data_IF_616230029193
#
_entry.id   IF_616230029193
#
_cell.length_a   1.000
_cell.length_b   1.000
_cell.length_c   1.000
_cell.angle_alpha   90.00
_cell.angle_beta   90.00
_cell.angle_gamma   90.00
#
_symmetry.space_group_name_H-M   'P 1'
#
loop_
_entity.id
_entity.type
_entity.pdbx_description
1 polymer ?
#
# COMPACT_ATOMS: atom_id res chain seq x y z
N UNK A 1 -7.91 -13.15 -22.57
CA UNK A 1 -7.02 -12.34 -22.72
C UNK A 1 -7.43 -11.06 -21.25
N UNK A 2 -6.39 -11.29 -20.39
CA UNK A 2 -6.60 -10.11 -19.15
C UNK A 2 -6.46 -8.48 -19.38
N UNK A 3 -6.46 -8.01 -19.41
CA UNK A 3 -6.93 -6.79 -19.96
C UNK A 3 -5.71 -5.84 -18.93
N UNK A 4 -4.65 -6.07 -18.99
CA UNK A 4 -3.50 -5.76 -18.55
C UNK A 4 -3.04 -4.93 -19.66
N UNK A 5 -2.66 -3.43 -19.15
CA UNK A 5 -2.23 -2.14 -19.66
C UNK A 5 -1.83 -1.15 -19.10
N UNK A 6 -0.06 -1.56 -18.70
CA UNK A 6 0.55 -0.75 -18.02
C UNK A 6 1.25 0.45 -19.05
N UNK A 7 1.39 1.26 -17.95
CA UNK A 7 1.77 2.29 -18.41
C UNK A 7 2.93 3.15 -16.90
N UNK A 8 3.95 3.85 -17.43
CA UNK A 8 4.92 4.61 -16.35
C UNK A 8 4.59 6.08 -15.62
N UNK A 9 3.99 6.02 -14.98
CA UNK A 9 3.78 7.55 -14.19
C UNK A 9 5.54 8.45 -14.18
N UNK A 10 4.51 9.83 -13.94
CA UNK A 10 6.02 10.42 -13.15
C UNK A 10 6.87 10.39 -12.34
N UNK A 11 6.02 9.89 -11.07
CA UNK A 11 7.09 9.30 -9.93
C UNK A 11 7.93 8.34 -10.14
N UNK A 12 7.66 6.98 -11.38
CA UNK A 12 8.42 5.75 -12.06
C UNK A 12 7.83 4.80 -11.31
N UNK A 13 6.58 5.27 -10.68
CA UNK A 13 5.83 3.98 -10.45
C UNK A 13 4.54 3.32 -11.47
N UNK A 14 4.21 2.22 -11.93
CA UNK A 14 3.28 1.57 -12.83
C UNK A 14 1.90 2.38 -12.60
N UNK A 15 1.38 2.47 -13.50
CA UNK A 15 -0.04 3.02 -13.65
C UNK A 15 -0.22 1.77 -14.25
N UNK A 16 -2.06 1.88 -14.72
CA UNK A 16 -2.74 0.93 -14.89
C UNK A 16 -4.03 1.71 -16.17
N UNK A 17 -4.03 1.26 -17.05
CA UNK A 17 -5.66 1.74 -17.76
C UNK A 17 -6.71 0.37 -17.86
N UNK A 18 -7.87 0.83 -17.73
CA UNK A 18 -8.93 -0.20 -17.51
C UNK A 18 -9.69 -0.10 -18.96
N UNK A 19 -10.01 -0.48 -20.09
CA UNK A 19 -10.65 -0.74 -21.19
C UNK A 19 -12.28 -0.68 -20.55
N UNK A 20 -12.69 -1.51 -19.70
CA UNK A 20 -13.83 -1.29 -19.18
C UNK A 20 -14.49 -0.30 -18.81
N UNK A 21 -13.66 0.66 -17.35
CA UNK A 21 -13.91 2.07 -17.09
C UNK A 21 -13.73 3.13 -18.12
N UNK A 22 -13.21 2.67 -19.14
CA UNK A 22 -12.63 3.59 -19.93
C UNK A 22 -12.06 4.53 -19.23
N UNK A 23 -10.59 4.59 -18.33
CA UNK A 23 -10.13 5.63 -17.28
C UNK A 23 -8.76 4.77 -16.49
N UNK A 24 -8.01 5.71 -15.92
CA UNK A 24 -6.99 4.97 -15.50
C UNK A 24 -7.02 4.58 -13.78
N UNK A 25 -6.38 3.73 -13.81
CA UNK A 25 -6.85 2.99 -11.88
C UNK A 25 -6.25 4.43 -10.99
N UNK A 26 -5.17 4.87 -11.33
CA UNK A 26 -4.42 6.07 -10.57
C UNK A 26 -4.07 7.02 -11.27
N UNK A 27 -3.56 8.51 -11.07
CA UNK A 27 -3.14 9.50 -11.31
C UNK A 27 -1.78 9.42 -12.14
N UNK A 28 -2.15 9.54 -13.50
CA UNK A 28 -0.63 9.19 -14.41
C UNK A 28 0.48 10.67 -14.01
N UNK A 29 -0.08 11.28 -12.81
CA UNK A 29 1.38 12.16 -11.90
C UNK A 29 2.32 11.49 -11.40
N UNK A 30 1.74 10.47 -11.04
CA UNK A 30 2.63 9.48 -10.19
C UNK A 30 1.18 8.65 -9.39
N UNK A 31 1.34 7.05 -9.16
CA UNK A 31 0.31 6.32 -8.53
C UNK A 31 0.82 5.89 -7.23
N UNK A 32 2.22 5.74 -6.99
CA UNK A 32 2.64 5.63 -5.61
C UNK A 32 2.99 7.17 -4.62
N UNK A 33 3.04 8.33 -5.65
CA UNK A 33 3.17 9.21 -4.58
C UNK A 33 1.44 10.04 -4.44
N UNK A 34 0.58 9.43 -5.17
CA UNK A 34 -0.83 9.50 -4.86
C UNK A 34 -1.38 8.50 -3.20
N UNK A 35 -0.43 7.29 -3.69
CA UNK A 35 -0.87 6.78 -2.17
C UNK A 35 -0.05 7.63 -0.88
N UNK A 36 0.60 7.46 -0.85
CA UNK A 36 1.36 8.32 0.50
C UNK A 36 0.65 9.31 0.49
N UNK A 37 0.09 10.38 -0.47
CA UNK A 37 -0.31 11.94 0.05
C UNK A 37 -1.72 11.79 0.89
N UNK A 38 -2.83 10.86 -0.03
CA UNK A 38 -3.85 10.60 0.55
C UNK A 38 -4.25 9.62 1.61
N UNK A 39 -3.51 8.70 1.67
CA UNK A 39 -3.29 7.35 2.67
C UNK A 39 -2.59 7.75 3.99
N UNK A 40 -0.95 7.38 3.29
CA UNK A 40 -0.20 7.38 4.26
C UNK A 40 -0.08 7.95 5.37
N UNK A 41 0.09 9.48 4.59
CA UNK A 41 0.35 10.90 5.60
C UNK A 41 -0.34 11.22 6.31
N UNK A 42 -1.59 11.27 5.73
CA UNK A 42 -2.72 11.57 6.68
C UNK A 42 -3.83 10.48 7.71
N UNK A 43 -2.49 9.44 8.19
CA UNK A 43 -3.23 8.30 8.38
C UNK A 43 -2.63 8.18 9.85
N UNK A 44 -1.74 9.36 10.25
CA UNK A 44 -1.10 9.58 11.82
C UNK A 44 -0.39 7.76 11.78
N UNK A 45 0.34 7.21 11.09
CA UNK A 45 0.72 6.04 11.35
C UNK A 45 1.73 6.19 12.73
N UNK A 46 2.83 7.34 13.10
CA UNK A 46 2.98 7.64 14.71
C UNK A 46 2.03 7.15 15.67
N UNK A 47 1.22 7.60 15.28
CA UNK A 47 0.08 7.14 16.59
C UNK A 47 0.06 6.10 16.51
N UNK A 48 -0.67 5.48 15.31
CA UNK A 48 -0.70 3.88 15.15
C UNK A 48 0.17 2.83 16.17
N UNK A 49 1.11 3.35 15.64
CA UNK A 49 2.49 2.30 15.87
C UNK A 49 2.60 2.63 17.63
N UNK A 50 1.77 3.12 18.40
CA UNK A 50 1.93 3.04 19.52
C UNK A 50 0.96 2.07 20.27
N UNK A 51 -0.14 1.06 19.05
CA UNK A 51 -0.81 0.24 20.04
C UNK A 51 -0.24 -1.21 19.65
N UNK A 52 -1.34 -1.91 20.72
CA UNK A 52 -0.11 -3.17 20.47
C UNK A 52 -0.61 -4.07 19.33
N UNK A 53 -1.75 -3.82 18.36
CA UNK A 53 -2.27 -4.05 17.09
C UNK A 53 -2.88 -2.91 16.27
N UNK A 54 -2.57 -2.97 14.79
CA UNK A 54 -2.79 -2.33 13.64
C UNK A 54 -3.85 -3.04 12.70
N UNK A 55 -4.70 -2.67 13.05
CA UNK A 55 -5.80 -3.32 11.49
C UNK A 55 -6.31 -2.58 10.30
N UNK A 56 -5.76 -2.70 9.28
CA UNK A 56 -5.86 -2.24 8.47
C UNK A 56 -7.07 -2.50 7.40
N UNK A 57 -8.18 -1.82 6.54
CA UNK A 57 -9.23 -2.51 5.16
C UNK A 57 -8.56 -2.09 3.72
N UNK A 58 -7.93 -2.12 3.13
CA UNK A 58 -7.44 -1.38 2.01
C UNK A 58 -9.02 -2.43 0.74
N UNK A 59 -9.92 -1.57 0.56
CA UNK A 59 -10.89 -1.93 -0.13
C UNK A 59 -10.42 -1.09 -1.92
N UNK A 60 -10.34 -2.00 -2.94
CA UNK A 60 -10.65 -1.89 -4.39
C UNK A 60 -9.17 -1.45 -3.98
N UNK A 61 -8.29 -2.52 -3.73
CA UNK A 61 -6.67 -3.19 -3.69
C UNK A 61 -5.92 -2.79 -4.62
N UNK A 62 -6.37 -3.38 -5.99
CA UNK A 62 -5.94 -3.34 -7.58
C UNK A 62 -4.60 -3.90 -7.57
N UNK A 63 -3.72 -3.06 -7.63
CA UNK A 63 -2.23 -3.70 -7.88
C UNK A 63 -1.07 -2.92 -5.89
N UNK A 64 -2.17 -2.66 -5.34
CA UNK A 64 -1.88 -3.15 -3.85
C UNK A 64 -0.71 -1.83 -3.36
N UNK A 65 -0.96 -0.22 -3.93
CA UNK A 65 -0.31 0.53 -3.76
C UNK A 65 -0.75 1.42 -2.08
N UNK A 66 -1.67 1.33 -1.67
CA UNK A 66 -1.92 2.03 -0.46
C UNK A 66 -1.25 0.44 0.66
N UNK A 67 -1.91 -0.60 0.73
CA UNK A 67 -0.90 -1.58 1.59
C UNK A 67 0.16 -1.43 1.80
N UNK A 68 1.12 -1.75 0.64
CA UNK A 68 2.42 -1.21 0.22
C UNK A 68 3.33 -0.13 0.93
N UNK A 69 2.28 0.77 0.21
CA UNK A 69 3.12 2.18 1.06
C UNK A 69 3.23 2.07 2.62
N UNK A 70 1.79 1.63 3.13
CA UNK A 70 2.13 1.68 4.33
C UNK A 70 2.84 0.59 5.03
N UNK A 71 3.14 -0.74 4.76
CA UNK A 71 4.24 -1.42 5.06
C UNK A 71 5.53 -0.79 4.65
N UNK A 72 5.92 -0.26 3.46
CA UNK A 72 6.96 0.29 3.24
C UNK A 72 6.95 1.67 4.22
N UNK A 73 6.54 2.38 4.85
CA UNK A 73 6.43 3.46 5.44
C UNK A 73 7.28 3.13 7.05
N UNK A 74 6.81 1.93 7.38
CA UNK A 74 7.16 1.20 8.49
C UNK A 74 8.30 0.84 8.65
N UNK A 75 8.23 -0.28 7.33
CA UNK A 75 9.79 -0.32 7.16
C UNK A 75 10.95 0.52 7.00
N UNK A 76 10.49 2.09 6.45
CA UNK A 76 11.64 2.45 6.58
C UNK A 76 11.83 3.43 7.88
N UNK A 77 10.54 3.94 8.43
CA UNK A 77 10.69 4.77 9.41
C UNK A 77 10.67 4.06 11.03
N UNK A 78 10.76 2.66 10.82
CA UNK A 78 10.12 2.21 12.32
C UNK A 78 11.13 1.20 12.55
N UNK A 79 11.50 -0.17 11.31
CA UNK A 79 12.78 -0.97 11.23
C UNK A 79 14.11 -0.04 10.64
N UNK A 80 13.97 0.50 10.21
CA UNK A 80 15.38 1.24 9.49
C UNK A 80 16.10 2.30 10.09
N UNK A 81 15.31 2.90 10.33
CA UNK A 81 15.69 4.55 11.01
C UNK A 81 16.50 4.02 12.50
N UNK A 82 15.56 2.89 13.08
CA UNK A 82 16.61 2.00 14.33
C UNK A 82 17.47 1.53 14.47
N UNK A 83 17.94 1.01 13.13
CA UNK A 83 19.28 0.90 12.48
C UNK A 83 20.65 1.88 12.87
N UNK A 84 20.45 3.54 12.06
CA UNK A 84 21.34 4.35 11.87
C UNK A 84 21.47 4.48 13.13
N UNK A 85 21.00 4.88 14.39
CA UNK A 85 20.97 5.22 15.50
C UNK A 85 22.54 4.27 16.45
N UNK A 86 22.52 2.96 15.85
CA UNK A 86 23.38 2.22 16.52
C UNK A 86 24.46 1.47 15.56
N UNK A 87 24.56 1.87 13.87
CA UNK A 87 25.64 1.63 13.68
C UNK A 87 26.91 2.38 13.99
N UNK A 88 27.68 1.19 15.18
CA UNK A 88 28.93 2.07 15.47
C UNK A 88 29.72 2.79 14.33
N UNK A 89 30.52 3.66 14.60
CA UNK A 89 31.86 3.65 13.87
C UNK A 89 33.14 2.50 13.78
N UNK A 90 33.30 1.51 12.94
CA UNK A 90 34.09 0.49 12.48
C UNK A 90 34.39 0.62 11.39
N UNK A 91 35.41 1.93 10.81
CA UNK A 91 36.86 1.77 10.00
C UNK A 91 37.47 0.64 10.31
N UNK A 92 36.85 -0.75 9.63
CA UNK A 92 37.82 -1.56 9.42
C UNK A 92 37.59 -2.84 8.80
N UNK A 93 37.95 -2.99 7.14
CA UNK A 93 38.48 -3.87 6.22
C UNK A 93 36.71 -5.34 6.58
N UNK A 94 35.71 -4.57 5.78
CA UNK A 94 35.33 -6.40 5.29
C UNK A 94 35.62 -6.54 4.08
N UNK A 95 36.38 -7.65 3.52
CA UNK A 95 37.08 -8.11 2.67
C UNK A 95 35.78 -8.90 1.77
N UNK A 96 35.46 -8.37 0.52
CA UNK A 96 34.46 -8.70 -0.43
C UNK A 96 35.31 -10.14 -0.57
N UNK A 97 34.19 -11.14 -0.42
CA UNK A 97 34.24 -12.52 -1.37
C UNK A 97 33.26 -12.19 -2.32
N UNK A 98 34.63 -11.99 -3.80
CA UNK A 98 34.00 -12.53 -4.66
C UNK A 98 33.69 -14.07 -4.99
N UNK A 99 32.39 -14.56 -5.59
CA UNK A 99 32.05 -15.40 -5.76
C UNK A 99 32.12 -16.02 -7.55
N UNK A 100 32.84 -15.06 -8.41
CA UNK A 100 32.95 -15.64 -9.77
C UNK A 100 34.39 -16.02 -9.91
N UNK A 101 34.46 -17.33 -9.84
CA UNK A 101 35.75 -18.21 -10.06
C UNK A 101 35.05 -19.24 -9.96
N UNK A 102 34.25 -20.39 -10.10
CA UNK A 102 34.34 -22.09 -10.35
C UNK A 102 34.72 -22.14 -12.01
N UNK A 103 36.02 -22.72 -11.81
CA UNK A 103 36.87 -23.12 -13.17
C UNK A 103 36.80 -24.72 -12.35
N UNK A 104 36.24 -25.60 -14.05
CA UNK A 104 36.26 -26.49 -13.38
C UNK A 104 37.05 -27.56 -13.34
N UNK A 105 37.98 -28.18 -12.13
CA UNK A 105 39.23 -29.45 -12.35
C UNK A 105 38.99 -29.41 -10.77
N UNK A 106 38.87 -30.87 -10.90
CA UNK A 106 39.43 -31.45 -9.42
C UNK A 106 38.62 -31.38 -8.40
N UNK A 107 37.13 -32.23 -8.57
CA UNK A 107 36.40 -32.57 -7.41
C UNK A 107 36.74 -34.38 -6.68
N UNK A 108 38.26 -33.83 -5.82
CA UNK A 108 38.43 -35.13 -5.36
C UNK A 108 39.72 -34.98 -4.21
N UNK A 109 40.46 -34.15 -4.39
CA UNK A 109 40.96 -33.81 -2.91
C UNK A 109 40.73 -33.00 -1.57
N UNK A 110 39.51 -32.35 -1.54
CA UNK A 110 39.70 -31.33 -0.43
C UNK A 110 37.56 -32.35 -0.05
N UNK A 111 37.88 -33.70 0.37
CA UNK A 111 37.24 -34.13 1.66
C UNK A 111 37.57 -34.39 2.54
N UNK A 112 38.84 -33.91 3.43
CA UNK A 112 39.92 -33.61 4.19
C UNK A 112 40.25 -33.14 5.58
N UNK A 113 40.09 -32.25 5.47
CA UNK A 113 40.40 -30.47 6.21
C UNK A 113 39.55 -29.23 6.41
N UNK A 114 38.75 -29.60 6.55
CA UNK A 114 37.52 -28.60 7.61
C UNK A 114 37.07 -28.65 8.73
N UNK A 115 37.48 -29.72 9.43
CA UNK A 115 37.40 -29.57 10.90
C UNK A 115 39.00 -29.62 11.58
N UNK A 116 39.03 -28.74 12.36
CA UNK A 116 39.89 -28.40 13.24
C UNK A 116 39.95 -27.48 13.09
N UNK A 117 39.76 -26.20 13.64
CA UNK A 117 40.79 -25.52 14.50
C UNK A 117 40.04 -24.63 15.76
N UNK A 118 41.04 -24.94 16.52
CA UNK A 118 40.84 -24.48 18.37
C UNK A 118 40.28 -23.02 18.61
N UNK A 119 39.44 -23.27 19.53
CA UNK A 119 39.02 -21.95 20.31
C UNK A 119 40.81 -21.68 21.02
N UNK A 120 40.84 -20.36 20.81
CA UNK A 120 41.89 -19.41 21.87
C UNK A 120 41.28 -18.71 22.16
N UNK A 121 40.98 -18.81 23.64
CA UNK A 121 40.83 -17.63 24.82
C UNK A 121 41.98 -16.74 25.16
N UNK A 122 41.44 -16.24 25.84
CA UNK A 122 42.25 -15.12 26.31
C UNK A 122 43.10 -13.74 25.54
N UNK A 123 43.26 -12.98 25.48
CA UNK A 123 42.64 -11.79 26.87
C UNK A 123 42.29 -11.03 27.04
N UNK A 124 41.53 -11.02 28.07
CA UNK A 124 41.17 -9.18 28.68
C UNK A 124 42.25 -9.16 29.50
N UNK A 125 42.81 -7.46 29.22
CA UNK A 125 43.45 -7.05 30.71
C UNK A 125 43.65 -5.41 30.31
N UNK A 126 43.12 -4.94 30.38
CA UNK A 126 43.98 -3.07 30.94
C UNK A 126 43.86 -2.57 29.32
N UNK A 127 42.93 -1.99 29.55
CA UNK A 127 43.33 -0.19 29.34
C UNK A 127 41.91 0.66 30.42
N UNK A 128 42.76 1.08 30.93
CA UNK A 128 42.14 1.99 32.47
C UNK A 128 41.02 2.82 32.31
N UNK A 129 40.30 3.15 33.59
CA UNK A 129 39.31 4.00 33.79
C UNK A 129 39.77 5.25 33.32
N UNK A 130 38.49 5.73 32.66
CA UNK A 130 37.94 7.23 32.79
C UNK A 130 36.75 7.24 32.62
N UNK A 131 36.04 7.36 33.67
CA UNK A 131 34.66 8.12 33.90
C UNK A 131 34.03 8.81 32.50
N UNK A 132 33.01 8.35 31.98
CA UNK A 132 32.06 8.90 31.33
C UNK A 132 30.57 8.02 31.42
N UNK A 133 29.82 8.17 32.77
CA UNK A 133 28.42 7.74 32.39
C UNK A 133 27.91 7.76 31.41
N UNK A 134 28.03 7.22 30.63
CA UNK A 134 27.41 7.73 29.51
C UNK A 134 25.89 6.80 29.88
N UNK A 135 24.52 7.44 30.50
CA UNK A 135 23.80 6.78 30.50
C UNK A 135 22.69 6.51 29.69
N UNK A 136 23.49 5.56 28.78
CA UNK A 136 22.92 4.95 27.64
C UNK A 136 21.47 4.05 28.49
N UNK A 137 20.19 4.58 28.47
CA UNK A 137 18.91 3.93 28.21
C UNK A 137 18.76 3.36 27.03
N UNK A 138 19.09 2.28 27.21
CA UNK A 138 18.86 1.28 26.32
C UNK A 138 17.56 1.18 26.28
N UNK A 139 17.06 1.89 25.20
CA UNK A 139 15.58 1.66 24.91
C UNK A 139 15.52 0.26 24.22
N UNK A 140 15.42 -0.55 25.11
CA UNK A 140 14.86 -1.83 24.96
C UNK A 140 13.33 -2.02 23.91
N UNK A 141 13.22 -2.91 23.22
CA UNK A 141 12.58 -3.74 23.13
C UNK A 141 10.83 -3.55 22.68
N UNK A 142 10.59 -2.50 21.93
CA UNK A 142 9.36 -2.24 21.14
C UNK A 142 9.46 -3.31 20.43
N UNK A 143 8.61 -4.15 20.61
CA UNK A 143 8.24 -5.26 19.49
C UNK A 143 6.88 -4.00 18.65
N UNK A 144 7.31 -4.19 17.66
CA UNK A 144 6.55 -3.73 16.45
C UNK A 144 4.85 -4.04 16.55
N UNK A 145 4.17 -3.10 16.51
CA UNK A 145 2.67 -3.80 16.78
C UNK A 145 2.12 -4.92 15.88
N UNK A 146 1.49 -6.10 16.14
CA UNK A 146 0.71 -6.94 14.98
C UNK A 146 0.28 -6.07 13.80
N UNK A 147 0.42 -6.60 12.72
CA UNK A 147 -0.78 -5.75 11.76
C UNK A 147 -0.74 -6.73 11.34
N UNK A 148 -2.58 -6.41 10.95
CA UNK A 148 -3.41 -7.29 9.95
C UNK A 148 -3.90 -6.38 9.07
N UNK A 149 -3.71 -6.56 7.49
CA UNK A 149 -4.11 -6.23 6.52
C UNK A 149 -4.84 -7.34 5.42
N UNK A 150 -6.31 -6.70 5.76
CA UNK A 150 -7.62 -7.33 4.74
C UNK A 150 -6.97 -6.40 3.17
N UNK A 151 -7.13 -6.88 2.40
CA UNK A 151 -7.13 -6.09 1.23
C UNK A 151 -8.04 -6.99 0.25
N UNK A 152 -9.54 -6.25 0.09
CA UNK A 152 -10.21 -6.65 -1.09
C UNK A 152 -10.28 -6.14 -2.38
N UNK A 153 -10.42 -7.22 -3.33
CA UNK A 153 -10.47 -6.67 -4.97
C UNK A 153 -11.52 -7.63 -5.46
N UNK A 154 -12.68 -6.79 -6.40
CA UNK A 154 -13.12 -8.01 -7.39
C UNK A 154 -12.32 -8.46 -8.10
N UNK A 155 -11.04 -7.61 -8.42
CA UNK A 155 -10.27 -8.34 -9.75
C UNK A 155 -9.79 -8.80 -9.40
N UNK A 156 -9.62 -10.86 -9.68
CA UNK A 156 -8.21 -11.25 -9.26
C UNK A 156 -7.19 -11.59 -9.75
N UNK A 157 -6.87 -11.15 -11.04
CA UNK A 157 -6.01 -11.02 -11.64
C UNK A 157 -5.01 -9.99 -11.48
N UNK A 158 -5.78 -8.55 -11.10
CA UNK A 158 -5.03 -7.28 -10.75
C UNK A 158 -4.21 -7.62 -9.71
N UNK A 159 -5.22 -7.77 -8.13
CA UNK A 159 -5.01 -8.15 -7.53
C UNK A 159 -3.47 -9.34 -6.70
N UNK A 160 -3.92 -10.18 -7.47
CA UNK A 160 -2.91 -11.39 -7.21
C UNK A 160 -1.39 -10.89 -8.45
N UNK A 161 -1.49 -9.99 -9.51
CA UNK A 161 -0.17 -9.32 -9.90
C UNK A 161 0.44 -8.28 -9.04
N UNK A 162 -0.37 -8.27 -8.62
CA UNK A 162 0.24 -7.11 -7.11
C UNK A 162 2.17 -6.83 -6.86
N UNK A 163 1.85 -7.95 -6.10
CA UNK A 163 3.81 -8.35 -5.91
C UNK A 163 4.94 -8.24 -7.05
N UNK A 164 4.35 -8.42 -8.06
CA UNK A 164 4.99 -8.41 -9.22
C UNK A 164 5.16 -6.81 -9.65
N UNK A 165 4.30 -6.09 -9.45
CA UNK A 165 4.67 -4.64 -9.97
C UNK A 165 6.03 -3.96 -9.33
N UNK A 166 6.60 -3.86 -10.02
CA UNK A 166 7.68 -2.36 -10.08
C UNK A 166 7.21 -0.84 -9.68
N UNK A 167 8.44 -0.30 -8.68
CA UNK A 167 8.32 0.54 -8.64
C UNK A 167 9.96 1.66 -8.51
N UNK A 168 9.82 3.14 -8.70
CA UNK A 168 11.03 3.81 -8.52
C UNK A 168 11.96 3.34 -9.61
N UNK A 169 11.21 3.36 -10.74
CA UNK A 169 12.11 3.44 -12.27
C UNK A 169 11.97 4.61 -12.44
N UNK A 170 13.52 4.77 -12.38
CA UNK A 170 14.21 6.10 -13.58
C UNK A 170 13.56 6.64 -14.94
N UNK A 171 14.22 5.29 -15.71
CA UNK A 171 13.92 5.75 -17.24
C UNK A 171 12.54 5.42 -17.49
N UNK A 172 11.78 6.67 -17.54
CA UNK A 172 10.23 6.22 -17.65
C UNK A 172 10.53 6.23 -18.98
N UNK A 173 10.06 4.93 -20.17
CA UNK A 173 9.57 4.68 -21.65
C UNK A 173 8.28 4.73 -21.94
N UNK A 174 7.20 5.49 -22.22
CA UNK A 174 5.93 5.22 -22.44
C UNK A 174 5.53 4.99 -24.20
N UNK A 175 6.77 5.09 -25.34
CA UNK A 175 6.60 5.50 -26.15
C UNK A 175 5.66 4.12 -26.75
N UNK A 176 5.75 3.21 -26.74
CA UNK A 176 4.89 1.73 -26.67
C UNK A 176 3.76 1.33 -25.95
N UNK A 177 2.74 2.38 -26.04
CA UNK A 177 1.79 1.70 -25.43
C UNK A 177 0.64 0.71 -25.84
N UNK A 178 -0.26 0.05 -25.97
CA UNK A 178 -1.19 -1.05 -26.29
C UNK A 178 -2.55 0.38 -26.48
N UNK A 179 -2.72 1.03 -25.77
CA UNK A 179 -4.05 1.36 -25.34
C UNK A 179 -3.86 3.64 -26.19
N UNK A 180 -4.91 3.47 -26.36
CA UNK A 180 -5.14 5.46 -26.52
C UNK A 180 -6.01 5.73 -25.13
N UNK A 181 -5.27 6.88 -25.00
CA UNK A 181 -6.13 7.24 -23.66
C UNK A 181 -5.94 9.23 -23.62
N UNK A 182 -6.74 10.10 -24.16
CA UNK A 182 -6.15 11.14 -24.63
C UNK A 182 -5.62 12.00 -22.87
N UNK A 183 -6.42 11.80 -21.90
CA UNK A 183 -5.94 11.97 -20.54
C UNK A 183 -4.11 11.57 -20.47
N UNK A 184 -3.77 10.52 -20.56
CA UNK A 184 -2.24 9.97 -20.84
C UNK A 184 -1.62 10.99 -21.31
N UNK A 185 -2.26 11.23 -22.64
CA UNK A 185 -1.19 12.20 -23.79
C UNK A 185 -1.01 13.37 -23.04
N UNK A 186 -1.84 14.01 -22.23
CA UNK A 186 -2.09 15.39 -21.80
C UNK A 186 -0.52 15.73 -20.54
N UNK A 187 -0.51 14.34 -19.80
CA UNK A 187 0.26 13.92 -18.69
C UNK A 187 1.64 13.56 -19.16
N UNK A 188 1.80 12.63 -20.35
CA UNK A 188 3.46 12.24 -20.86
C UNK A 188 3.89 13.10 -21.35
N UNK A 189 3.58 14.79 -21.52
CA UNK A 189 4.11 15.99 -22.29
C UNK A 189 4.81 17.06 -20.95
N UNK A 190 3.97 16.59 -19.77
CA UNK A 190 4.62 17.17 -18.47
C UNK A 190 5.61 16.85 -18.05
N UNK A 191 6.58 18.23 -17.93
CA UNK A 191 7.94 18.12 -17.06
C UNK A 191 7.88 18.26 -15.76
N UNK A 192 6.96 17.46 -15.20
CA UNK A 192 6.59 17.94 -13.13
C UNK A 192 7.79 16.85 -13.20
N UNK A 193 8.81 17.17 -12.49
CA UNK A 193 9.69 16.27 -11.45
C UNK A 193 9.23 16.19 -10.00
N UNK A 194 8.67 15.14 -9.61
CA UNK A 194 8.82 14.42 -8.55
C UNK A 194 9.52 13.23 -7.86
N UNK A 195 9.55 13.33 -6.79
CA UNK A 195 10.33 12.41 -6.16
C UNK A 195 10.29 10.84 -6.33
N UNK A 196 11.48 10.01 -6.53
CA UNK A 196 10.94 8.86 -6.91
C UNK A 196 10.63 8.17 -5.81
N UNK A 197 9.35 7.53 -5.58
CA UNK A 197 9.34 6.87 -4.61
C UNK A 197 9.85 5.34 -5.02
N UNK A 198 9.78 4.65 -3.97
CA UNK A 198 10.28 3.13 -4.23
C UNK A 198 9.74 2.13 -3.26
N UNK A 199 8.94 0.91 -3.73
CA UNK A 199 8.66 0.29 -2.09
C UNK A 199 10.14 -0.84 -2.33
N UNK A 200 10.48 -1.46 -0.92
CA UNK A 200 11.26 -1.89 -0.94
C UNK A 200 10.52 -3.49 -0.96
N UNK A 201 11.53 -4.01 -1.89
CA UNK A 201 11.04 -5.54 -2.61
C UNK A 201 10.87 -6.76 -1.09
N UNK A 202 11.55 -6.99 -0.08
CA UNK A 202 10.96 -7.50 1.03
C UNK A 202 9.81 -7.14 1.17
N UNK A 203 8.94 -6.00 1.12
CA UNK A 203 7.23 -5.68 1.25
C UNK A 203 6.87 -6.82 0.07
N UNK A 204 7.26 -6.44 -1.36
CA UNK A 204 6.55 -7.65 -2.09
C UNK A 204 6.79 -8.99 -2.13
N UNK A 205 7.83 -9.54 -1.20
CA UNK A 205 8.79 -10.69 -1.34
C UNK A 205 7.38 -11.15 0.36
N UNK A 206 6.90 -10.22 0.76
CA UNK A 206 6.07 -10.54 2.08
C UNK A 206 4.47 -11.02 1.73
N UNK A 207 3.74 -9.97 0.65
CA UNK A 207 2.62 -10.32 0.62
C UNK A 207 2.71 -11.23 -0.27
N UNK A 208 3.79 -11.46 -1.57
CA UNK A 208 3.68 -13.10 -2.17
C UNK A 208 3.86 -14.07 -1.05
N UNK A 209 4.41 -14.10 0.02
CA UNK A 209 4.73 -15.32 0.60
C UNK A 209 2.91 -15.36 1.46
N UNK A 210 2.57 -14.61 1.90
CA UNK A 210 1.23 -14.26 2.65
C UNK A 210 0.15 -14.68 1.39
N UNK A 211 -0.14 -14.29 0.46
CA UNK A 211 -0.70 -14.67 -0.46
C UNK A 211 -0.85 -16.52 -1.10
N UNK A 212 0.13 -16.64 -1.14
CA UNK A 212 0.91 -17.91 -1.46
C UNK A 212 0.69 -18.83 -0.44
N UNK A 213 0.52 -18.53 0.81
CA UNK A 213 0.33 -19.52 2.27
C UNK A 213 -0.91 -19.40 2.31
N UNK A 214 -1.78 -18.33 2.28
CA UNK A 214 -3.29 -18.26 2.73
C UNK A 214 -4.05 -18.88 1.44
N UNK A 215 -3.63 -18.69 0.06
CA UNK A 215 -4.12 -18.86 -1.40
C UNK A 215 -3.14 -19.33 -2.55
N UNK A 216 -2.70 -20.80 -1.79
CA UNK A 216 -1.64 -21.36 -3.28
C UNK A 216 -2.08 -21.45 -4.53
N UNK A 217 -3.16 -21.94 -4.66
CA UNK A 217 -3.60 -21.74 -6.35
C UNK A 217 -3.36 -20.14 -7.17
N UNK A 218 -2.83 -19.22 -6.40
CA UNK A 218 -1.93 -18.32 -7.17
C UNK A 218 -1.06 -19.03 -8.13
N UNK A 219 -0.64 -20.34 -7.71
CA UNK A 219 0.72 -20.68 -8.47
C UNK A 219 0.12 -21.63 -9.21
N UNK A 220 -1.22 -21.74 -9.92
CA UNK A 220 -1.52 -22.37 -10.99
C UNK A 220 -2.60 -21.54 -11.89
N UNK A 221 -2.86 -20.17 -11.67
CA UNK A 221 -3.34 -19.28 -12.23
C UNK A 221 -2.70 -18.84 -13.20
N UNK A 222 -3.30 -19.57 -14.39
CA UNK A 222 -2.82 -19.40 -16.22
C UNK A 222 -2.76 -17.84 -16.77
N UNK A 223 -3.51 -17.07 -16.15
CA UNK A 223 -3.75 -15.57 -16.74
C UNK A 223 -2.95 -14.65 -16.24
N UNK A 224 -1.92 -14.95 -14.74
CA UNK A 224 -0.88 -14.87 -13.89
C UNK A 224 -0.06 -15.29 -14.67
N UNK A 225 0.62 -16.23 -14.93
CA UNK A 225 1.38 -16.75 -15.65
C UNK A 225 1.65 -16.29 -16.78
N UNK A 226 0.62 -16.17 -17.63
CA UNK A 226 1.06 -15.67 -19.05
C UNK A 226 1.34 -14.34 -19.09
N UNK A 227 1.21 -13.15 -17.93
CA UNK A 227 1.49 -12.26 -17.73
C UNK A 227 2.93 -11.97 -17.19
N UNK A 228 3.36 -13.05 -16.61
CA UNK A 228 5.09 -13.15 -16.11
C UNK A 228 5.63 -13.68 -17.03
N UNK A 229 5.40 -14.29 -17.88
CA UNK A 229 6.07 -14.92 -19.15
C UNK A 229 6.27 -14.11 -20.26
N UNK A 230 4.86 -13.31 -20.22
CA UNK A 230 5.30 -12.51 -21.72
C UNK A 230 6.40 -11.07 -22.15
N UNK A 231 7.20 -11.14 -22.72
CA UNK A 231 8.58 -10.15 -22.84
C UNK A 231 7.70 -8.58 -23.08
N UNK A 232 6.81 -8.46 -23.08
CA UNK A 232 6.31 -7.35 -23.71
C UNK A 232 6.20 -6.21 -22.31
N UNK A 233 5.63 -7.23 -21.46
CA UNK A 233 5.25 -6.58 -19.86
C UNK A 233 6.88 -6.87 -19.15
N UNK A 234 7.77 -7.36 -19.20
CA UNK A 234 8.84 -7.40 -18.00
C UNK A 234 9.35 -5.68 -17.40
N UNK A 235 9.60 -4.59 -18.64
CA UNK A 235 9.75 -3.48 -18.42
C UNK A 235 8.65 -3.21 -16.99
N UNK A 236 7.92 -3.41 -16.61
CA UNK A 236 7.04 -3.11 -15.52
C UNK A 236 7.31 -4.33 -14.15
N UNK A 237 7.23 -5.14 -14.28
CA UNK A 237 7.31 -6.64 -13.64
C UNK A 237 8.73 -6.95 -13.10
N UNK A 238 8.57 -7.09 -11.69
CA UNK A 238 10.43 -7.01 -10.95
C UNK A 238 10.52 -8.50 -11.08
N UNK A 239 11.80 -8.80 -11.69
CA UNK A 239 12.63 -9.85 -12.16
C UNK A 239 12.60 -10.87 -10.35
N UNK A 240 13.19 -10.38 -9.65
CA UNK A 240 13.56 -11.12 -8.53
C UNK A 240 12.32 -11.35 -8.10
N UNK A 241 11.13 -11.15 -7.70
CA UNK A 241 9.83 -11.35 -7.66
C UNK A 241 9.58 -12.85 -8.67
N UNK A 242 9.29 -12.31 -9.56
CA UNK A 242 9.54 -13.44 -11.13
C UNK A 242 10.27 -14.75 -10.38
N UNK A 243 11.56 -14.23 -10.36
CA UNK A 243 12.34 -15.65 -9.71
C UNK A 243 11.98 -16.28 -9.05
N UNK A 244 11.33 -15.86 -7.89
CA UNK A 244 10.54 -16.46 -6.58
C UNK A 244 9.62 -16.46 -6.83
N UNK A 245 8.78 -16.39 -7.37
CA UNK A 245 7.49 -16.87 -7.77
C UNK A 245 7.42 -18.42 -8.46
N UNK A 246 8.38 -18.70 -9.29
CA UNK A 246 8.54 -19.44 -10.39
C UNK A 246 9.71 -20.39 -8.81
N UNK A 247 9.94 -20.32 -8.24
CA UNK A 247 11.21 -21.13 -7.21
C UNK A 247 9.73 -21.73 -6.47
N UNK A 248 8.71 -20.66 -6.18
CA UNK A 248 7.20 -21.98 -5.57
C UNK A 248 6.84 -22.98 -6.42
N UNK A 249 5.98 -22.15 -7.52
CA UNK A 249 5.90 -22.88 -8.61
C UNK A 249 6.41 -24.58 -9.03
N UNK A 250 7.81 -24.54 -8.91
CA UNK A 250 8.69 -25.50 -9.63
C UNK A 250 9.36 -26.52 -8.28
N UNK A 251 9.10 -25.87 -6.77
CA UNK A 251 9.43 -26.53 -5.79
C UNK A 251 8.10 -27.51 -5.32
N UNK A 252 7.05 -27.11 -5.53
CA UNK A 252 5.98 -27.98 -5.41
C UNK A 252 5.76 -29.37 -5.97
N UNK A 253 6.24 -29.14 -7.46
CA UNK A 253 6.43 -30.15 -8.21
C UNK A 253 7.51 -30.61 -8.33
N UNK A 254 8.32 -31.92 -7.36
CA UNK A 254 9.20 -33.10 -7.45
C UNK A 254 10.42 -32.07 -7.23
N UNK A 255 10.92 -31.81 -6.28
CA UNK A 255 12.61 -31.91 -6.24
C UNK A 255 13.17 -32.54 -4.94
N UNK A 256 14.46 -33.68 -5.46
CA UNK A 256 15.05 -34.33 -5.17
C UNK A 256 15.66 -34.34 -3.58
N UNK A 257 15.29 -35.04 -2.93
CA UNK A 257 15.90 -34.40 -0.93
C UNK A 257 17.30 -33.76 -1.10
N UNK A 258 18.14 -33.68 -1.75
CA UNK A 258 19.56 -33.27 -1.29
C UNK A 258 19.42 -31.82 -1.74
N UNK A 259 19.12 -31.18 -2.21
CA UNK A 259 19.03 -29.65 -2.11
C UNK A 259 18.22 -29.09 -1.15
N UNK A 260 17.25 -30.11 -0.72
CA UNK A 260 15.82 -29.15 0.68
C UNK A 260 17.20 -29.42 1.52
N UNK A 261 17.68 -30.87 1.90
CA UNK A 261 18.75 -30.53 3.21
C UNK A 261 19.31 -29.88 3.22
N UNK A 262 20.23 -29.41 1.72
CA UNK A 262 21.53 -27.90 2.19
C UNK A 262 20.21 -27.06 2.80
N UNK A 263 19.50 -26.49 1.53
CA UNK A 263 18.65 -25.39 1.94
C UNK A 263 17.99 -25.20 3.41
N UNK A 264 17.71 -26.21 3.97
CA UNK A 264 17.26 -26.41 5.01
C UNK A 264 18.14 -26.30 6.45
N UNK A 265 19.29 -26.96 5.87
CA UNK A 265 21.24 -26.87 7.27
C UNK A 265 21.66 -25.25 6.53
N UNK A 266 21.57 -24.81 5.53
CA UNK A 266 22.10 -23.59 5.05
C UNK A 266 21.10 -22.58 6.27
N UNK A 267 19.50 -22.90 6.11
CA UNK A 267 18.66 -22.08 6.99
C UNK A 267 18.65 -22.06 8.49
N UNK A 268 18.89 -23.73 9.04
CA UNK A 268 18.90 -23.61 10.55
C UNK A 268 20.60 -22.97 10.88
N UNK A 269 21.36 -23.45 9.97
CA UNK A 269 22.98 -22.81 10.21
C UNK A 269 22.80 -21.02 10.50
N UNK A 270 22.27 -20.68 9.67
CA UNK A 270 22.20 -19.25 9.41
C UNK A 270 20.88 -18.59 10.62
N UNK A 271 19.75 -19.49 10.74
CA UNK A 271 18.62 -18.94 12.10
C UNK A 271 19.27 -19.35 13.28
N UNK A 272 19.54 -20.58 13.63
CA UNK A 272 20.22 -20.91 14.81
C UNK A 272 21.84 -21.04 15.60
N UNK A 273 22.75 -20.68 14.64
CA UNK A 273 24.28 -21.19 14.56
C UNK A 273 24.67 -19.55 14.33
N UNK A 274 24.98 -18.83 12.97
CA UNK A 274 25.53 -17.65 12.78
C UNK A 274 25.47 -16.63 13.66
N UNK A 275 26.00 -15.79 14.60
CA UNK A 275 25.66 -14.98 15.45
C UNK A 275 25.66 -13.60 14.49
N UNK A 276 25.98 -13.21 13.84
CA UNK A 276 26.17 -12.62 12.83
C UNK A 276 24.56 -12.77 12.09
N UNK A 277 24.07 -13.51 11.81
CA UNK A 277 22.68 -13.78 11.06
C UNK A 277 21.81 -13.42 12.16
N UNK A 278 21.84 -13.88 13.10
CA UNK A 278 20.80 -13.59 14.48
C UNK A 278 20.32 -12.08 15.06
N UNK A 279 21.49 -11.39 14.62
CA UNK A 279 21.80 -10.09 14.74
C UNK A 279 20.89 -9.51 13.87
N UNK A 280 20.99 -9.95 12.08
CA UNK A 280 20.55 -9.41 11.02
C UNK A 280 18.54 -10.09 10.80
N UNK A 281 18.51 -11.56 11.59
CA UNK A 281 17.35 -11.82 11.96
C UNK A 281 15.99 -10.91 12.66
N UNK A 282 16.46 -10.89 13.79
CA UNK A 282 15.97 -9.38 14.55
C UNK A 282 15.99 -8.65 14.17
N UNK A 283 15.98 -7.90 13.19
CA UNK A 283 16.59 -6.38 12.19
C UNK A 283 15.20 -6.68 11.14
N UNK A 284 14.25 -7.06 11.14
CA UNK A 284 13.10 -7.30 10.40
C UNK A 284 11.64 -7.89 10.97
N UNK A 285 11.39 -7.45 11.90
CA UNK A 285 10.26 -7.87 12.50
C UNK A 285 8.91 -8.15 12.00
N UNK A 286 8.94 -8.08 10.51
CA UNK A 286 7.85 -8.04 9.82
C UNK A 286 7.30 -9.09 9.44
N UNK A 287 7.65 -10.43 10.22
CA UNK A 287 6.42 -11.71 10.73
C UNK A 287 5.72 -11.72 11.35
N UNK A 288 5.12 -10.31 12.05
CA UNK A 288 4.06 -10.10 12.88
C UNK A 288 2.58 -9.64 12.21
N UNK A 289 3.49 -9.49 10.29
CA UNK A 289 2.44 -9.24 9.39
C UNK A 289 1.55 -10.04 8.94
N UNK A 290 0.37 -10.06 9.26
CA UNK A 290 -0.39 -10.84 8.58
C UNK A 290 -1.43 -10.12 7.45
N UNK A 291 -1.63 -10.71 6.27
CA UNK A 291 -1.84 -10.47 5.16
C UNK A 291 -2.70 -11.31 4.86
N UNK A 292 -3.97 -10.71 4.53
CA UNK A 292 -4.99 -11.44 3.51
C UNK A 292 -6.10 -11.09 2.28
N UNK A 293 -5.83 -11.58 1.52
CA UNK A 293 -6.17 -11.02 -0.14
C UNK A 293 -7.58 -12.05 -0.38
N UNK A 294 -8.97 -10.43 -0.73
CA UNK A 294 -10.28 -11.54 -0.56
C UNK A 294 -10.45 -10.93 -2.38
N UNK A 295 -10.77 -11.64 -2.59
CA UNK A 295 -11.32 -11.49 -4.06
C UNK A 295 -12.73 -11.57 -4.63
N UNK A 296 -13.22 -10.59 -3.93
CA UNK A 296 -15.16 -10.92 -3.96
C UNK A 296 -15.60 -9.23 -3.96
N UNK A 297 -16.48 -8.63 -3.90
CA UNK A 297 -17.67 -7.99 -3.88
C UNK A 297 -17.54 -7.51 -2.27
N UNK A 298 -16.57 -5.92 -1.95
CA UNK A 298 -16.55 -5.49 -0.73
C UNK A 298 -17.64 -5.45 0.03
N UNK A 299 -19.12 -5.21 -0.78
CA UNK A 299 -20.30 -5.61 0.19
C UNK A 299 -20.12 -6.22 0.76
N UNK A 300 -19.94 -7.81 -0.01
CA UNK A 300 -19.95 -9.20 0.41
C UNK A 300 -19.42 -9.30 1.80
N UNK A 301 -17.96 -9.16 1.32
CA UNK A 301 -16.55 -9.28 2.14
C UNK A 301 -16.88 -8.50 3.83
N UNK A 302 -17.55 -7.27 3.47
CA UNK A 302 -17.42 -6.37 4.92
C UNK A 302 -18.81 -6.67 6.03
N UNK A 303 -19.76 -7.57 5.19
CA UNK A 303 -21.20 -8.01 5.74
C UNK A 303 -21.00 -9.24 6.52
N UNK A 304 -19.28 -10.08 6.29
CA UNK A 304 -19.44 -11.49 6.66
C UNK A 304 -18.36 -10.95 7.59
N UNK A 305 -17.71 -9.56 7.70
CA UNK A 305 -16.76 -9.53 8.77
C UNK A 305 -17.23 -8.81 10.40
N UNK A 306 -16.21 -9.44 10.52
CA UNK A 306 -16.50 -9.07 12.65
C UNK A 306 -15.31 -8.49 13.04
N UNK A 307 -14.31 -7.73 11.77
CA UNK A 307 -12.93 -6.87 12.86
C UNK A 307 -13.52 -5.24 12.73
N UNK A 308 -13.40 -5.07 13.64
CA UNK A 308 -12.90 -3.40 13.62
C UNK A 308 -11.45 -3.19 13.50
N UNK A 309 -11.31 -1.84 12.54
CA UNK A 309 -10.16 -1.58 11.73
C UNK A 309 -10.06 -0.20 11.92
N UNK A 310 -8.57 -0.26 12.52
CA UNK A 310 -7.66 1.85 12.74
C UNK A 310 -7.78 2.01 11.04
N UNK A 311 -7.67 1.96 10.38
CA UNK A 311 -7.31 2.28 9.21
C UNK A 311 -8.66 1.64 8.09
N UNK A 312 -9.24 2.43 7.23
CA UNK A 312 -9.91 1.94 6.36
C UNK A 312 -9.20 3.00 4.75
N UNK A 313 -8.62 2.21 4.07
CA UNK A 313 -8.10 2.80 2.68
C UNK A 313 -9.17 2.45 1.87
N UNK A 314 -10.30 3.59 1.25
CA UNK A 314 -11.46 3.52 0.41
C UNK A 314 -11.24 4.30 -0.90
N UNK A 315 -10.33 3.27 -1.94
CA UNK A 315 -9.39 3.83 -3.08
C UNK A 315 -10.27 3.24 -4.59
N UNK A 316 -11.71 3.27 -4.23
CA UNK A 316 -12.42 2.60 -5.57
C UNK A 316 -12.26 3.77 -6.80
N UNK A 317 -12.91 2.90 -8.09
CA UNK A 317 -13.47 3.94 -8.83
C UNK A 317 -14.11 5.06 -8.95
N UNK A 318 -13.99 6.46 -9.39
CA UNK A 318 -15.36 7.41 -9.17
C UNK A 318 -16.93 7.20 -8.96
N UNK A 319 -17.29 8.16 -8.01
CA UNK A 319 -18.79 8.06 -7.45
C UNK A 319 -19.29 7.91 -8.67
N UNK A 320 -19.49 8.52 -10.02
CA UNK A 320 -20.19 7.71 -11.16
C UNK A 320 -19.98 6.42 -11.62
N UNK A 321 -18.58 5.41 -11.34
CA UNK A 321 -18.43 4.79 -11.96
C UNK A 321 -19.06 3.33 -10.84
N UNK A 322 -18.57 4.05 -9.87
CA UNK A 322 -18.41 2.59 -8.75
C UNK A 322 -19.34 3.34 -7.39
N UNK A 323 -20.65 3.51 -7.84
CA UNK A 323 -21.64 4.37 -6.79
C UNK A 323 -22.13 3.38 -5.72
N UNK A 324 -22.07 1.98 -5.48
CA UNK A 324 -21.85 1.11 -4.58
C UNK A 324 -21.04 1.26 -4.06
N UNK A 325 -19.80 1.59 -3.90
CA UNK A 325 -19.08 1.95 -2.89
C UNK A 325 -19.00 3.13 -2.20
N UNK A 326 -19.62 3.77 -2.60
CA UNK A 326 -19.82 5.26 -2.19
C UNK A 326 -21.51 5.66 -1.69
N UNK A 327 -22.40 4.62 -1.45
CA UNK A 327 -23.19 4.60 -1.13
C UNK A 327 -23.12 5.40 0.63
N UNK A 328 -24.59 5.59 1.18
CA UNK A 328 -24.65 5.79 2.10
C UNK A 328 -24.83 4.67 3.47
N UNK A 329 -25.41 3.70 2.08
CA UNK A 329 -25.55 2.42 2.88
C UNK A 329 -24.09 1.19 3.47
N UNK A 330 -23.28 1.62 2.35
CA UNK A 330 -21.93 1.43 2.65
C UNK A 330 -21.39 1.89 3.58
N UNK A 331 -21.46 3.04 3.36
CA UNK A 331 -20.68 4.08 4.63
C UNK A 331 -21.51 3.51 6.17
N UNK A 332 -22.76 3.38 6.26
CA UNK A 332 -23.10 2.95 7.38
C UNK A 332 -22.56 1.69 7.74
N UNK A 333 -22.15 1.03 6.56
CA UNK A 333 -21.91 -0.98 6.99
C UNK A 333 -20.04 -0.21 7.55
N UNK A 334 -19.61 0.61 6.82
CA UNK A 334 -17.98 0.91 7.57
C UNK A 334 -17.41 1.33 8.79
N UNK A 335 -19.31 2.03 8.82
CA UNK A 335 -19.10 3.04 10.18
C UNK A 335 -18.93 2.17 11.28
N UNK A 336 -20.10 0.76 11.07
CA UNK A 336 -20.14 -0.61 12.24
C UNK A 336 -18.50 -0.80 12.09
N UNK A 337 -17.72 -1.12 11.09
CA UNK A 337 -16.38 -1.48 10.94
C UNK A 337 -15.20 -0.88 11.02
N UNK A 338 -15.64 0.42 11.71
CA UNK A 338 -14.02 1.62 12.22
C UNK A 338 -14.18 1.06 13.74
N UNK A 339 -12.92 1.51 14.37
CA UNK A 339 -12.91 1.61 15.46
C UNK A 339 -13.10 3.25 15.93
N UNK A 340 -13.34 3.12 17.04
CA UNK A 340 -13.59 4.64 17.82
C UNK A 340 -12.82 6.09 17.59
N UNK A 341 -11.38 5.65 17.47
CA UNK A 341 -10.27 6.75 16.98
C UNK A 341 -9.86 6.28 15.20
N UNK A 342 -10.53 5.25 14.50
CA UNK A 342 -10.40 4.72 13.50
C UNK A 342 -10.66 5.75 12.49
N UNK A 343 -10.13 5.88 11.04
CA UNK A 343 -10.09 6.86 10.22
C UNK A 343 -10.18 6.02 8.81
N UNK A 344 -10.87 6.45 7.92
CA UNK A 344 -11.64 6.34 6.59
C UNK A 344 -10.66 7.61 5.43
N UNK A 345 -9.97 7.00 4.97
CA UNK A 345 -9.02 8.00 3.70
C UNK A 345 -9.68 7.48 2.48
N UNK A 346 -9.53 8.64 2.41
CA UNK A 346 -10.09 8.29 0.30
C UNK A 346 -10.13 9.93 -0.45
N UNK A 347 -9.30 9.86 -1.95
CA UNK A 347 -8.90 11.20 -2.67
C UNK A 347 -10.26 11.84 -3.21
N UNK A 348 -11.42 11.04 -2.84
CA UNK A 348 -12.50 11.68 -3.29
C UNK A 348 -12.93 12.94 -2.35
N UNK A 349 -13.35 14.17 -3.25
CA UNK A 349 -14.02 15.52 -1.95
C UNK A 349 -15.39 16.05 -2.58
N UNK A 350 -16.03 14.80 -3.33
CA UNK A 350 -17.56 14.71 -4.28
C UNK A 350 -18.35 15.20 -3.13
N UNK A 351 -19.09 16.06 -2.98
CA UNK A 351 -19.98 16.77 -1.96
C UNK A 351 -21.20 15.37 -1.92
N UNK A 352 -21.31 14.64 -2.73
CA UNK A 352 -22.20 13.28 -2.59
C UNK A 352 -21.64 12.36 -1.84
N UNK A 353 -20.24 12.09 -1.64
CA UNK A 353 -19.48 11.43 -0.36
C UNK A 353 -19.71 11.63 0.63
N UNK A 354 -19.23 13.28 1.08
CA UNK A 354 -19.59 13.95 2.07
C UNK A 354 -20.44 13.54 2.94
N UNK A 355 -21.60 14.01 2.18
CA UNK A 355 -22.54 13.87 2.32
C UNK A 355 -22.81 12.63 3.14
N UNK A 356 -23.01 11.29 2.57
CA UNK A 356 -23.15 10.04 2.62
C UNK A 356 -22.54 10.12 4.02
N UNK A 357 -21.17 10.16 4.05
CA UNK A 357 -20.34 10.07 5.40
C UNK A 357 -21.14 10.71 6.45
N UNK A 358 -21.58 11.95 6.10
CA UNK A 358 -21.98 12.76 7.35
C UNK A 358 -23.43 12.15 7.78
N UNK A 359 -24.04 11.72 7.12
CA UNK A 359 -25.48 11.06 6.93
C UNK A 359 -25.11 9.83 7.71
N UNK A 360 -24.10 8.83 7.55
CA UNK A 360 -23.47 7.95 8.26
C UNK A 360 -22.96 7.99 9.83
N UNK A 361 -22.90 9.53 9.87
CA UNK A 361 -22.32 9.43 11.31
C UNK A 361 -20.74 9.95 11.87
N UNK A 362 -20.07 9.99 10.54
CA UNK A 362 -19.12 10.44 10.50
C UNK A 362 -19.30 11.96 10.73
N UNK A 363 -18.05 12.13 11.58
CA UNK A 363 -16.96 13.39 11.00
C UNK A 363 -16.06 13.31 10.11
N UNK A 364 -16.14 14.80 9.37
CA UNK A 364 -15.14 14.79 8.32
C UNK A 364 -14.37 15.48 8.17
N UNK A 365 -12.97 15.76 7.84
CA UNK A 365 -12.20 16.66 6.55
C UNK A 365 -11.39 17.09 5.35
N UNK A 366 -10.86 17.69 5.51
CA UNK A 366 -10.01 17.90 3.80
C UNK A 366 -8.43 16.62 4.68
N UNK A 367 -8.02 16.30 3.23
CA UNK A 367 -6.56 15.78 3.53
C UNK A 367 -6.08 17.12 2.42
N UNK A 368 -4.52 17.39 3.26
CA UNK A 368 -4.02 18.55 2.68
C UNK A 368 -3.07 17.81 1.94
N UNK A 369 -2.61 18.73 0.94
CA UNK A 369 -1.21 17.77 -0.26
C UNK A 369 -0.58 18.85 0.36
N UNK A 370 0.58 18.87 1.09
CA UNK A 370 1.65 19.68 1.02
C UNK A 370 2.25 19.93 0.29
N UNK A 371 2.68 19.17 -1.40
CA UNK A 371 3.47 18.90 -2.39
C UNK A 371 2.66 20.06 -3.16
N UNK A 372 1.30 19.97 -3.35
CA UNK A 372 0.42 20.88 -4.46
C UNK A 372 -0.45 22.02 -3.18
N UNK A 373 0.17 22.46 -2.39
CA UNK A 373 -0.31 23.00 -1.03
C UNK A 373 -2.17 23.61 -1.55
N UNK A 374 -3.08 22.23 -1.60
CA UNK A 374 -4.14 22.60 -1.74
C UNK A 374 -5.29 21.02 -0.96
N UNK A 375 -6.26 21.19 -0.74
CA UNK A 375 -6.73 19.66 -0.32
C UNK A 375 -6.83 18.91 -1.64
N UNK A 376 -6.91 17.46 -1.21
CA UNK A 376 -7.29 16.37 -2.61
C UNK A 376 -8.20 15.57 -2.12
N UNK A 377 -8.59 15.31 -1.28
CA UNK A 377 -9.15 13.93 -0.36
C UNK A 377 -9.98 13.92 0.68
N UNK A 378 -10.17 13.54 1.11
CA UNK A 378 -11.53 13.43 2.50
C UNK A 378 -10.94 12.56 3.92
N UNK A 379 -11.10 12.66 4.69
CA UNK A 379 -10.56 11.79 5.69
C UNK A 379 -12.12 11.78 6.88
N UNK A 380 -12.68 10.76 7.09
CA UNK A 380 -13.90 10.51 8.00
C UNK A 380 -13.60 9.68 9.04
N UNK A 381 -13.53 9.84 10.00
CA UNK A 381 -13.53 9.53 11.66
C UNK A 381 -15.05 9.23 12.54
N UNK A 382 -14.98 8.67 13.53
CA UNK A 382 -16.20 8.64 14.65
C UNK A 382 -15.49 9.65 15.92
N UNK A 383 -14.45 9.95 15.82
CA UNK A 383 -13.91 10.80 16.93
C UNK A 383 -13.20 12.60 16.31
N UNK A 384 -14.11 13.56 16.37
CA UNK A 384 -14.22 14.71 15.30
C UNK A 384 -12.87 15.37 16.43
N UNK A 385 -12.16 15.17 17.14
CA UNK A 385 -10.70 15.60 17.62
C UNK A 385 -9.67 14.91 16.67
N UNK A 386 -10.17 13.96 15.86
CA UNK A 386 -8.62 13.61 15.09
C UNK A 386 -8.75 13.99 13.76
N UNK A 387 -9.99 15.30 13.95
CA UNK A 387 -9.68 16.09 12.29
C UNK A 387 -9.10 17.39 12.27
N UNK A 388 -7.92 17.37 11.57
CA UNK A 388 -7.01 17.99 11.60
C UNK A 388 -7.29 19.59 10.51
N UNK A 389 -7.69 19.11 9.27
CA UNK A 389 -8.11 20.00 8.57
C UNK A 389 -9.76 20.04 8.54
N UNK A 390 -10.67 21.42 9.30
CA UNK A 390 -12.58 20.85 9.08
C UNK A 390 -12.67 21.34 7.77
N UNK A 391 -13.83 20.97 7.10
CA UNK A 391 -14.55 21.74 6.04
C UNK A 391 -15.03 23.17 6.28
N UNK A 392 -14.36 24.04 5.39
CA UNK A 392 -15.77 25.39 4.86
C UNK A 392 -16.53 25.63 4.93
N UNK A 393 -17.48 26.76 5.61
CA UNK A 393 -18.64 26.91 5.68
C UNK A 393 -18.83 26.46 4.23
N UNK A 394 -18.03 27.14 3.35
CA UNK A 394 -18.38 27.00 1.54
C UNK A 394 -18.96 25.33 1.36
N UNK A 395 -18.19 24.43 2.15
CA UNK A 395 -17.93 23.20 1.84
C UNK A 395 -19.86 22.49 2.19
N UNK A 396 -19.07 23.04 3.56
CA UNK A 396 -20.53 22.22 4.10
C UNK A 396 -21.89 22.65 3.70
N UNK A 397 -21.88 24.27 3.06
CA UNK A 397 -22.79 24.54 2.34
C UNK A 397 -23.26 24.01 1.04
N UNK A 398 -21.95 23.47 0.23
CA UNK A 398 -21.92 22.25 -0.91
C UNK A 398 -22.94 21.24 -0.69
N UNK A 399 -22.47 20.51 0.49
CA UNK A 399 -23.49 19.35 1.05
C UNK A 399 -24.62 19.21 0.99
N UNK A 400 -24.88 20.79 1.06
CA UNK A 400 -26.82 20.94 1.05
C UNK A 400 -27.65 21.34 0.24
N UNK A 401 -26.74 21.52 -1.24
CA UNK A 401 -26.94 21.74 -2.06
C UNK A 401 -27.31 20.31 -3.63
N UNK A 402 -28.05 20.32 -4.23
CA UNK A 402 -28.23 19.16 -5.23
C UNK A 402 -26.82 18.06 -5.42
N UNK A 403 -25.40 18.40 -5.06
CA UNK A 403 -24.67 17.91 -4.89
C UNK A 403 -24.00 17.54 -4.55
N UNK A 404 -24.92 17.68 -3.41
CA UNK A 404 -24.66 16.50 -2.27
C UNK A 404 -26.20 15.62 -1.48
N UNK A 405 -26.68 15.53 -2.53
CA UNK A 405 -27.36 14.25 -2.58
C UNK A 405 -26.76 13.02 -3.27
N UNK A 406 -26.70 12.15 -2.28
CA UNK A 406 -25.47 11.09 -2.03
C UNK A 406 -26.46 9.50 -2.78
N UNK A 407 -25.67 8.81 -3.52
CA UNK A 407 -26.03 7.22 -3.57
C UNK A 407 -26.76 6.84 -2.62
N UNK A 408 -27.84 5.37 -3.18
CA UNK A 408 -28.29 4.89 -1.80
C UNK A 408 -28.26 3.09 -2.49
N UNK A 409 -27.81 1.99 -1.13
CA UNK A 409 -27.55 1.02 -1.95
C UNK A 409 -28.35 0.05 -0.86
N UNK A 410 -29.83 0.39 -0.66
CA UNK A 410 -30.62 -0.27 0.97
C UNK A 410 -29.90 -1.75 1.23
N UNK A 411 -29.88 -2.53 0.25
CA UNK A 411 -29.79 -4.46 0.40
C UNK A 411 -28.27 -4.33 0.01
N UNK A 412 -27.51 -3.54 -0.01
CA UNK A 412 -26.05 -3.51 -0.47
C UNK A 412 -25.78 -4.63 -2.24
N UNK A 413 -26.65 -4.62 -2.82
CA UNK A 413 -26.80 -5.61 -3.70
C UNK A 413 -27.13 -5.06 -5.37
N UNK A 414 -27.52 -3.51 -5.19
CA UNK A 414 -28.01 -3.15 -6.50
C UNK A 414 -27.11 -2.67 -7.61
N UNK A 415 -27.01 -2.90 -8.31
CA UNK A 415 -26.46 -2.71 -9.38
C UNK A 415 -26.25 -1.09 -9.61
N UNK A 416 -24.45 -1.08 -10.37
CA UNK A 416 -24.24 0.28 -10.24
C UNK A 416 -24.89 1.43 -11.19
N UNK A 417 -25.53 0.85 -12.28
CA UNK A 417 -26.77 1.48 -13.17
C UNK A 417 -28.30 1.78 -12.46
N UNK A 418 -28.32 1.10 -11.41
CA UNK A 418 -29.68 1.40 -11.12
C UNK A 418 -29.68 2.29 -9.33
N UNK A 419 -28.49 2.57 -9.15
CA UNK A 419 -27.70 3.52 -7.96
C UNK A 419 -28.01 4.39 -8.54
N UNK A 420 -27.19 4.61 -9.46
CA UNK A 420 -26.96 5.91 -10.52
C UNK A 420 -28.63 6.52 -10.70
N UNK A 421 -29.39 5.57 -12.04
CA UNK A 421 -30.62 5.88 -11.98
C UNK A 421 -31.49 7.05 -10.54
N UNK A 422 -31.74 5.70 -9.59
CA UNK A 422 -32.33 6.73 -8.64
C UNK A 422 -32.24 7.70 -8.02
N UNK A 423 -29.87 7.88 -7.82
CA UNK A 423 -30.04 9.43 -7.24
C UNK A 423 -30.53 9.94 -8.34
N UNK A 424 -30.22 10.10 -9.71
CA UNK A 424 -30.48 10.91 -10.85
C UNK A 424 -32.00 11.38 -10.97
N UNK A 425 -33.02 10.43 -10.61
CA UNK A 425 -34.24 11.07 -10.09
C UNK A 425 -34.40 11.56 -9.06
N UNK A 426 -33.65 11.19 -8.05
CA UNK A 426 -33.64 12.35 -6.37
C UNK A 426 -33.22 13.32 -6.95
N UNK A 427 -31.87 13.90 -7.46
CA UNK A 427 -31.65 15.25 -7.85
C UNK A 427 -32.78 16.33 -8.66
N UNK A 428 -33.32 15.19 -9.68
CA UNK A 428 -34.37 15.77 -10.45
C UNK A 428 -35.68 16.55 -10.11
N UNK A 429 -36.12 14.91 -8.93
CA UNK A 429 -37.26 15.66 -7.41
C UNK A 429 -36.84 16.87 -6.99
N UNK A 430 -35.67 17.10 -6.16
CA UNK A 430 -35.08 17.89 -5.03
C UNK A 430 -35.56 18.88 -5.15
N UNK A 431 -36.20 19.98 -4.58
CA UNK A 431 -35.99 21.18 -4.50
C UNK A 431 -34.70 21.67 -4.01
N UNK A 432 -33.73 21.26 -3.89
CA UNK A 432 -32.37 21.92 -3.19
C UNK A 432 -31.41 22.79 -4.41
N UNK A 433 -30.82 23.53 -3.93
CA UNK A 433 -30.56 24.60 -4.46
C UNK A 433 -29.04 24.19 -6.15
N UNK A 434 -29.04 24.42 -6.79
CA UNK A 434 -28.08 24.09 -7.89
C UNK A 434 -26.46 23.88 -7.40
N UNK A 435 -25.77 23.36 -7.46
CA UNK A 435 -24.01 24.03 -7.30
C UNK A 435 -24.03 25.28 -7.31
N UNK A 436 -24.21 25.80 -9.20
CA UNK A 436 -23.75 26.84 -9.59
C UNK A 436 -24.57 27.97 -9.14
N UNK A 437 -25.68 28.17 -8.40
CA UNK A 437 -26.51 28.99 -7.94
C UNK A 437 -25.70 29.09 -6.41
N UNK A 438 -25.40 28.17 -5.78
CA UNK A 438 -24.63 28.04 -4.78
C UNK A 438 -23.46 28.84 -4.82
N UNK A 439 -22.47 28.47 -5.69
CA UNK A 439 -21.38 29.58 -6.08
C UNK A 439 -21.04 30.55 -6.34
N UNK A 440 -22.46 31.30 -7.31
CA UNK A 440 -22.40 32.46 -7.59
C UNK A 440 -23.05 33.26 -6.21
N UNK A 441 -23.50 32.82 -4.90
CA UNK A 441 -23.92 33.68 -3.96
C UNK A 441 -22.95 33.88 -2.58
N UNK A 442 -22.21 32.66 -3.25
CA UNK A 442 -21.05 32.81 -1.95
C UNK A 442 -20.14 33.33 -2.47
N UNK A 443 -19.68 33.25 -3.77
CA UNK A 443 -18.54 34.63 -4.37
C UNK A 443 -18.99 36.11 -4.45
N UNK A 444 -20.20 36.65 -4.48
CA UNK A 444 -21.40 37.77 -4.06
C UNK A 444 -21.34 38.46 -2.38
N UNK A 445 -21.29 37.14 -1.64
CA UNK A 445 -20.97 37.39 0.01
C UNK A 445 -19.72 37.89 0.04
N UNK A 446 -18.94 36.94 -0.50
CA UNK A 446 -17.14 37.55 -0.43
C UNK A 446 -16.74 39.08 -0.54
N UNK A 447 -16.87 39.13 -2.37
CA UNK A 447 -17.11 40.34 -2.44
C UNK A 447 -17.74 41.69 -1.96
N UNK A 448 -19.11 41.18 -1.23
CA UNK A 448 -19.63 42.41 -0.44
C UNK A 448 -18.75 42.38 1.07
N UNK A 449 -18.01 41.47 1.58
CA UNK A 449 -17.41 41.41 2.88
C UNK A 449 -16.15 41.73 2.59
N UNK A 450 -15.77 41.94 1.53
CA UNK A 450 -14.32 42.80 1.34
C UNK A 450 -13.93 44.34 0.87
N UNK A 451 -15.23 45.12 0.90
CA UNK A 451 -15.52 46.33 0.36
C UNK A 451 -16.07 47.14 1.75
N UNK A 452 -16.87 46.23 2.66
CA UNK A 452 -17.21 46.65 4.36
C UNK A 452 -15.83 46.46 5.17
#
# INVERSE_FOLDING_TARGET
MTDFHPYFTHDGSVGLYSPQFNDIYHSATGALTEAYEKFIYPSDIENLMTKESIKVLDICYGIGYNSKSFLNYILENFCQKNFSKYSFSTNSHIASIDTDKINKGNIANYIGKVYGDNISTNSVDKISSKSNQCNVSIYGDKVLPKIYIKAVDFDKFLSQLSPFIKTGVKKIDNSHLDFEYSIINKFLNSDTKIKYKKINNLINYLILSKIIEKSPEILENQDLISVLDNQKYNRFLDDKIISLFEYYRFKMSKNTSKLHFRSFLHNIYYKYVSKGYKSGLKRYNLQDVEFELKNDDARNVIINDNNLYDLIFLDAFTPSKCPCLWSYDFFKLLFEHLETDGKILTYTTSAAVRGAMVEAGFFIGNIYNEREKKFTGTIATKNKSLIKYPLSEFDLGLLKTKAGIFYRDENLTALNEAILARRNEDVKNSTRMSTSKYRKQAIGEFNSSVIN
#
